data_IF_205495209998
#
_entry.id   IF_205495209998
#
_cell.length_a   1.000
_cell.length_b   1.000
_cell.length_c   1.000
_cell.angle_alpha   90.00
_cell.angle_beta   90.00
_cell.angle_gamma   90.00
#
_symmetry.space_group_name_H-M   'P 1'
#
loop_
_entity.id
_entity.type
_entity.pdbx_description
1 polymer ?
#
# COMPACT_ATOMS: atom_id res chain seq x y z
N UNK A 1 -13.80 19.90 20.55
CA UNK A 1 -12.30 20.13 21.54
C UNK A 1 -11.70 20.30 20.18
N UNK A 2 -10.29 20.48 20.61
CA UNK A 2 -9.64 20.27 19.50
C UNK A 2 -8.78 19.06 18.79
N UNK A 3 -8.92 18.26 19.90
CA UNK A 3 -8.52 17.18 19.99
C UNK A 3 -9.21 16.05 19.15
N UNK A 4 -10.59 15.95 19.25
CA UNK A 4 -11.31 15.74 18.60
C UNK A 4 -11.62 15.56 16.97
N UNK A 5 -11.12 16.95 16.56
CA UNK A 5 -11.27 17.26 15.31
C UNK A 5 -10.11 16.49 14.51
N UNK A 6 -9.11 16.73 15.14
CA UNK A 6 -7.80 16.30 14.57
C UNK A 6 -7.65 14.82 14.19
N UNK A 7 -8.46 13.79 16.05
CA UNK A 7 -8.33 12.71 15.65
C UNK A 7 -9.69 12.34 14.70
N UNK A 8 -10.64 12.91 14.25
CA UNK A 8 -11.46 12.61 13.45
C UNK A 8 -10.68 12.65 11.96
N UNK A 9 -10.04 13.65 11.35
CA UNK A 9 -9.26 13.58 10.45
C UNK A 9 -8.43 13.04 10.42
N UNK A 10 -7.65 12.57 11.40
CA UNK A 10 -6.31 11.61 10.67
C UNK A 10 -7.29 9.96 11.06
N UNK A 11 -8.43 10.04 11.59
CA UNK A 11 -9.45 8.56 11.05
C UNK A 11 -9.50 8.30 9.88
N UNK A 12 -10.59 9.76 8.99
CA UNK A 12 -10.75 9.98 8.06
C UNK A 12 -9.61 9.41 7.07
N UNK A 13 -8.47 9.75 6.97
CA UNK A 13 -7.54 9.74 5.74
C UNK A 13 -7.09 7.95 6.43
N UNK A 14 -7.02 7.92 7.27
CA UNK A 14 -6.56 6.03 7.29
C UNK A 14 -7.57 5.40 6.54
N UNK A 15 -8.63 5.78 7.06
CA UNK A 15 -9.56 5.19 6.03
C UNK A 15 -9.91 5.18 4.69
N UNK A 16 -9.89 6.46 4.52
CA UNK A 16 -9.50 7.05 2.86
C UNK A 16 -8.39 6.08 2.13
N UNK A 17 -7.13 6.23 2.84
CA UNK A 17 -5.81 5.50 2.56
C UNK A 17 -5.99 3.50 2.42
N UNK A 18 -6.53 3.06 3.57
CA UNK A 18 -7.34 1.65 3.55
C UNK A 18 -7.91 1.23 2.30
N UNK A 19 -9.28 2.20 2.39
CA UNK A 19 -9.93 1.99 1.35
C UNK A 19 -9.38 1.42 0.04
N UNK A 20 -8.72 2.84 -0.52
CA UNK A 20 -7.29 2.84 -1.54
C UNK A 20 -6.68 1.20 -2.08
N UNK A 21 -5.72 0.94 -0.62
CA UNK A 21 -5.51 -0.58 -0.66
C UNK A 21 -6.17 -1.50 -1.21
N UNK A 22 -7.41 -1.48 -0.56
CA UNK A 22 -8.39 -2.23 -0.77
C UNK A 22 -8.93 -2.66 -2.17
N UNK A 23 -9.35 -1.76 -2.89
CA UNK A 23 -9.79 -1.39 -3.89
C UNK A 23 -8.14 -1.69 -4.98
N UNK A 24 -6.85 -1.48 -4.78
CA UNK A 24 -5.96 -1.39 -5.41
C UNK A 24 -5.70 0.29 -5.91
N UNK A 25 -6.13 0.75 -5.51
CA UNK A 25 -6.31 2.20 -6.12
C UNK A 25 -4.83 3.49 -5.40
N UNK A 26 -3.84 2.82 -5.00
CA UNK A 26 -3.26 3.42 -4.50
C UNK A 26 -1.86 4.52 -5.09
N UNK A 27 -2.46 5.66 -5.21
CA UNK A 27 -1.05 6.57 -6.05
C UNK A 27 0.09 6.34 -4.82
N UNK A 28 0.88 7.00 -5.78
CA UNK A 28 2.17 8.17 -5.37
C UNK A 28 1.87 9.17 -4.03
N UNK A 29 0.80 10.12 -4.31
CA UNK A 29 0.92 10.83 -3.50
C UNK A 29 -0.16 10.38 -2.50
N UNK A 30 -0.65 9.51 -2.64
CA UNK A 30 -0.95 8.94 -1.11
C UNK A 30 0.26 8.81 -0.23
N UNK A 31 1.34 8.64 -0.66
CA UNK A 31 2.78 8.09 0.14
C UNK A 31 3.08 9.36 0.54
N UNK A 32 3.30 10.49 0.26
CA UNK A 32 3.80 11.66 0.17
C UNK A 32 3.12 12.06 1.53
N UNK A 33 4.35 12.83 2.60
CA UNK A 33 3.90 13.21 3.50
C UNK A 33 3.90 12.20 4.38
N UNK A 34 4.28 10.98 4.27
CA UNK A 34 4.08 9.57 5.32
C UNK A 34 5.63 9.51 5.55
N UNK A 35 6.01 8.80 7.19
CA UNK A 35 7.21 8.28 7.50
C UNK A 35 7.82 7.28 7.05
N UNK A 36 8.95 7.02 7.42
CA UNK A 36 9.71 5.55 7.01
C UNK A 36 8.95 4.45 7.80
N UNK A 37 8.30 4.52 8.96
CA UNK A 37 7.21 3.57 9.84
C UNK A 37 5.96 3.57 8.40
N UNK A 38 5.15 4.71 8.73
CA UNK A 38 3.97 4.76 8.33
C UNK A 38 4.14 3.67 6.71
N UNK A 39 5.49 3.99 6.10
CA UNK A 39 5.35 3.49 4.55
C UNK A 39 5.98 2.03 4.87
N UNK A 40 6.75 1.93 5.67
CA UNK A 40 6.60 0.22 6.03
C UNK A 40 5.37 -0.51 6.09
N UNK A 41 4.50 0.17 7.17
CA UNK A 41 3.20 -0.54 7.48
C UNK A 41 2.38 -0.90 6.12
N UNK A 42 2.44 0.21 5.37
CA UNK A 42 1.80 0.27 3.91
C UNK A 42 2.26 -0.82 2.93
N UNK A 43 3.51 -1.25 3.49
CA UNK A 43 4.29 -2.19 2.76
C UNK A 43 3.92 -3.80 3.18
N UNK A 44 3.75 -3.78 4.40
CA UNK A 44 2.97 -4.87 4.97
C UNK A 44 1.73 -5.08 4.97
N UNK A 45 0.78 -4.32 4.93
CA UNK A 45 -0.50 -4.33 3.81
C UNK A 45 0.14 -4.85 2.74
N UNK A 46 0.54 -4.54 2.18
CA UNK A 46 0.49 -5.52 0.60
C UNK A 46 0.75 -6.55 0.67
N UNK A 47 2.02 -7.33 1.43
CA UNK A 47 2.30 -8.59 2.24
C UNK A 47 0.76 -9.49 2.90
N UNK A 48 0.10 -8.71 3.35
CA UNK A 48 -1.52 -9.10 4.06
C UNK A 48 -2.43 -9.34 2.77
N UNK A 49 -2.25 -8.43 1.56
CA UNK A 49 -3.34 -8.59 0.71
C UNK A 49 -2.74 -9.80 -0.05
N UNK A 50 -1.22 -9.82 -0.10
CA UNK A 50 -0.87 -10.89 -1.10
C UNK A 50 -0.91 -12.38 -0.62
N UNK A 51 -0.63 -12.87 0.96
CA UNK A 51 -1.42 -13.51 1.81
C UNK A 51 -2.58 -13.94 1.29
N UNK A 52 -3.59 -13.55 1.19
CA UNK A 52 -5.21 -13.63 1.04
C UNK A 52 -5.76 -13.40 -0.33
N UNK A 53 -4.71 -14.22 -1.18
CA UNK A 53 -4.79 -14.19 -2.48
C UNK A 53 -5.14 -12.74 -3.19
N UNK A 54 -5.59 -12.00 -2.53
CA UNK A 54 -5.56 -10.58 -3.47
C UNK A 54 -4.80 -9.73 -4.19
N UNK A 55 -3.90 -10.51 -5.22
CA UNK A 55 -2.55 -10.12 -5.82
C UNK A 55 -3.01 -8.95 -6.92
N UNK A 56 -4.00 -8.91 -7.00
CA UNK A 56 -3.71 -7.36 -8.03
C UNK A 56 -4.50 -5.99 -6.92
N UNK A 57 -4.85 -6.60 -6.13
CA UNK A 57 -4.54 -5.24 -4.97
C UNK A 57 -2.78 -4.82 -4.46
N UNK A 58 -2.68 -6.06 -3.93
CA UNK A 58 -1.04 -6.24 -3.71
C UNK A 58 0.13 -5.83 -4.77
N UNK A 59 -0.04 -6.13 -5.88
CA UNK A 59 0.41 -5.62 -7.19
C UNK A 59 0.46 -3.86 -7.03
N UNK A 60 -0.61 -3.54 -7.24
CA UNK A 60 -0.59 -2.47 -7.08
C UNK A 60 0.00 -1.19 -6.09
N UNK A 61 -0.35 -1.88 -4.83
CA UNK A 61 0.85 -1.14 -3.51
C UNK A 61 2.45 -1.26 -3.88
N UNK A 62 2.53 -2.84 -3.86
CA UNK A 62 4.21 -3.01 -4.49
C UNK A 62 4.44 -1.61 -5.09
N UNK A 63 4.07 -1.75 -6.53
CA UNK A 63 4.70 -0.96 -7.81
C UNK A 63 4.25 0.35 -7.72
N UNK A 64 3.49 1.01 -6.84
CA UNK A 64 3.42 2.21 -6.47
C UNK A 64 4.46 2.24 -5.00
N UNK A 65 4.89 1.35 -4.36
CA UNK A 65 6.18 1.71 -4.08
C UNK A 65 7.67 1.97 -4.12
N UNK A 66 7.64 0.55 -5.47
CA UNK A 66 9.01 0.89 -6.42
C UNK A 66 8.65 2.20 -6.72
N UNK A 67 7.50 2.77 -7.51
CA UNK A 67 7.91 4.46 -8.46
C UNK A 67 8.39 5.35 -6.83
N UNK A 68 8.20 5.06 -5.58
CA UNK A 68 8.08 6.07 -4.34
C UNK A 68 9.55 6.18 -4.05
N UNK A 69 10.26 4.87 -3.99
CA UNK A 69 11.63 4.34 -3.87
C UNK A 69 12.07 3.43 -4.51
N UNK A 70 12.77 4.25 -5.86
CA UNK A 70 13.18 2.65 -6.66
C UNK A 70 14.25 2.05 -6.58
N UNK A 71 14.73 2.55 -5.50
CA UNK A 71 16.45 1.96 -4.74
C UNK A 71 15.75 0.91 -3.76
N UNK A 72 14.92 0.31 -3.22
CA UNK A 72 14.72 -0.39 -2.47
C UNK A 72 14.22 -1.82 -2.97
N UNK A 73 15.14 -2.91 -2.68
CA UNK A 73 15.18 -4.05 -3.79
C UNK A 73 14.15 -4.83 -3.12
N UNK A 74 13.85 -5.00 -2.23
CA UNK A 74 12.40 -5.69 -1.40
C UNK A 74 11.00 -5.20 -1.92
N UNK A 75 10.98 -4.02 -2.61
CA UNK A 75 9.77 -3.32 -3.22
C UNK A 75 9.47 -3.92 -4.60
N UNK A 76 10.99 -4.23 -5.10
CA UNK A 76 10.80 -4.91 -6.67
C UNK A 76 10.66 -6.54 -6.45
N UNK A 77 11.07 -7.04 -5.37
CA UNK A 77 11.19 -8.46 -5.11
C UNK A 77 9.30 -8.75 -5.01
N UNK A 78 8.59 -8.02 -4.29
CA UNK A 78 7.33 -8.02 -3.70
C UNK A 78 6.80 -7.91 -4.76
N UNK A 79 6.82 -6.96 -5.83
CA UNK A 79 5.91 -6.64 -6.77
C UNK A 79 6.16 -8.18 -7.95
N UNK A 80 7.70 -7.85 -7.96
CA UNK A 80 7.88 -9.44 -8.86
C UNK A 80 6.94 -10.90 -8.79
N UNK A 81 6.48 -10.89 -7.33
CA UNK A 81 6.13 -11.92 -6.40
C UNK A 81 4.61 -11.51 -6.86
N UNK A 82 3.78 -11.03 -6.66
CA UNK A 82 2.50 -10.76 -6.91
C UNK A 82 1.75 -10.77 -8.21
N UNK A 83 3.52 -10.35 -9.59
CA UNK A 83 3.22 -10.13 -10.80
C UNK A 83 2.93 -11.65 -11.07
N UNK A 84 3.84 -12.33 -10.80
CA UNK A 84 3.97 -14.06 -11.03
C UNK A 84 2.38 -14.87 -10.73
N UNK A 85 2.36 -14.18 -9.17
CA UNK A 85 1.07 -14.88 -8.82
C UNK A 85 -0.03 -14.79 -9.72
N UNK A 86 -0.36 -13.40 -10.34
CA UNK A 86 -1.36 -13.39 -11.17
C UNK A 86 -1.27 -14.15 -12.47
N UNK A 87 -0.19 -13.98 -12.78
CA UNK A 87 -0.26 -14.90 -14.40
C UNK A 87 -0.20 -16.30 -14.11
N UNK A 88 -0.21 -17.07 -13.26
CA UNK A 88 -0.54 -17.95 -12.88
C UNK A 88 -2.13 -18.64 -12.79
N UNK A 89 -2.71 -17.69 -12.19
CA UNK A 89 -4.19 -17.29 -12.81
C UNK A 89 -5.23 -17.08 -13.85
N UNK A 90 -4.06 -16.60 -14.84
CA UNK A 90 -4.75 -16.27 -16.36
C UNK A 90 -4.80 -17.72 -16.86
#
# INVERSE_FOLDING_TARGET
>A
MANDSVEATFAALVEYIANSFMRGEVTVSDLLGLDDEEIETIFLMGHYLYNFGKYQPALNVFSVLTLYKPFVSRYWRAAGAANQALKKYI
#
